data_IF_311580591156
#
_entry.id   IF_311580591156
#
_cell.length_a   1.000
_cell.length_b   1.000
_cell.length_c   1.000
_cell.angle_alpha   90.00
_cell.angle_beta   90.00
_cell.angle_gamma   90.00
#
_symmetry.space_group_name_H-M   'P 1'
#
loop_
_entity.id
_entity.type
_entity.pdbx_description
1 polymer ?
#
# COMPACT_ATOMS: atom_id res chain seq x y z
N UNK A 1 4.65 8.63 -22.77
CA UNK A 1 3.01 8.38 -21.98
C UNK A 1 3.84 8.35 -20.90
N UNK A 2 5.05 6.74 -20.66
CA UNK A 2 5.33 6.30 -19.34
C UNK A 2 5.60 6.99 -18.17
N UNK A 3 6.35 7.82 -18.34
CA UNK A 3 6.52 9.02 -16.81
C UNK A 3 4.93 9.46 -16.35
N UNK A 4 4.38 9.63 -17.45
CA UNK A 4 2.50 10.58 -16.85
C UNK A 4 2.19 9.48 -15.89
N UNK A 5 2.15 7.98 -16.47
CA UNK A 5 1.53 6.96 -15.76
C UNK A 5 2.13 6.79 -14.35
N UNK A 6 3.61 6.85 -14.16
CA UNK A 6 4.02 6.47 -13.07
C UNK A 6 3.77 7.85 -12.03
N UNK A 7 3.74 8.74 -12.43
CA UNK A 7 3.07 9.90 -11.69
C UNK A 7 1.80 9.68 -11.06
N UNK A 8 0.77 9.49 -12.06
CA UNK A 8 -0.84 8.79 -11.87
C UNK A 8 -0.87 7.86 -10.25
N UNK A 9 -0.03 6.55 -10.88
CA UNK A 9 -0.06 5.55 -9.79
C UNK A 9 0.52 6.46 -8.64
N UNK A 10 1.72 6.67 -8.76
CA UNK A 10 1.97 7.60 -6.79
C UNK A 10 1.07 8.78 -6.74
N UNK A 11 0.21 9.19 -7.06
CA UNK A 11 -0.90 9.94 -6.60
C UNK A 11 -2.22 9.20 -5.90
N UNK A 12 -2.74 7.89 -7.20
CA UNK A 12 -3.35 7.14 -6.73
C UNK A 12 -3.26 6.20 -5.29
N UNK A 13 -1.77 6.04 -5.01
CA UNK A 13 -1.52 5.55 -3.72
C UNK A 13 -1.34 6.38 -2.58
N UNK A 14 -1.19 7.73 -2.76
CA UNK A 14 -1.12 8.47 -1.48
C UNK A 14 -2.72 8.59 -1.00
N UNK A 15 -3.49 8.75 -2.09
CA UNK A 15 -5.60 8.75 -1.97
C UNK A 15 -5.67 7.49 -1.79
N UNK A 16 -4.93 6.72 -1.92
CA UNK A 16 -5.45 4.93 -1.50
C UNK A 16 -5.17 4.89 -0.08
N UNK A 17 -4.49 5.21 0.38
CA UNK A 17 -3.41 5.40 1.53
C UNK A 17 -4.43 5.93 2.79
N UNK A 18 -4.64 7.28 2.28
CA UNK A 18 -5.72 8.24 3.03
C UNK A 18 -7.40 7.60 3.18
N UNK A 19 -7.70 7.09 2.10
CA UNK A 19 -9.16 6.70 2.40
C UNK A 19 -9.04 5.32 2.98
N UNK A 20 -8.14 4.24 2.74
CA UNK A 20 -7.94 3.24 3.59
C UNK A 20 -7.63 3.31 5.12
N UNK A 21 -7.31 4.52 5.77
CA UNK A 21 -6.69 5.20 6.77
C UNK A 21 -8.42 5.36 7.63
N UNK A 22 -8.68 6.54 6.60
CA UNK A 22 -10.03 6.53 6.81
C UNK A 22 -11.37 5.66 7.61
N UNK A 23 -11.39 4.69 5.95
CA UNK A 23 -11.76 3.34 6.13
C UNK A 23 -11.54 2.49 7.50
N UNK A 24 -10.41 2.28 7.92
CA UNK A 24 -9.83 1.87 8.97
C UNK A 24 -10.33 2.57 10.51
N UNK A 25 -10.69 3.72 10.56
CA UNK A 25 -10.75 4.69 11.36
C UNK A 25 -11.98 4.92 11.93
N UNK A 26 -13.15 5.44 10.75
CA UNK A 26 -14.64 5.29 10.93
C UNK A 26 -15.57 4.25 10.59
N UNK A 27 -15.37 3.32 10.22
CA UNK A 27 -15.90 2.22 9.29
C UNK A 27 -17.01 2.58 8.50
N UNK A 28 -16.72 3.31 7.93
CA UNK A 28 -17.70 4.13 6.69
C UNK A 28 -17.51 3.63 5.56
N UNK A 29 -18.61 2.94 4.98
CA UNK A 29 -18.85 2.19 3.60
C UNK A 29 -17.55 2.52 2.81
N UNK A 30 -17.25 1.70 1.83
CA UNK A 30 -16.10 1.70 0.90
C UNK A 30 -16.00 3.24 -0.16
N UNK A 31 -17.62 2.77 -0.83
CA UNK A 31 -18.16 3.23 -2.01
C UNK A 31 -18.51 5.00 -1.41
N UNK A 32 -18.64 5.24 -0.09
CA UNK A 32 -18.97 6.48 0.33
C UNK A 32 -17.55 7.16 0.11
N UNK A 33 -16.77 6.59 1.23
CA UNK A 33 -15.19 6.69 1.16
C UNK A 33 -14.70 7.05 -0.16
N UNK A 34 -14.73 6.26 -1.26
CA UNK A 34 -14.45 6.54 -2.72
C UNK A 34 -15.20 7.67 -3.63
N UNK A 35 -16.68 7.95 -3.41
CA UNK A 35 -17.00 9.16 -3.81
C UNK A 35 -16.60 10.25 -3.16
N UNK A 36 -16.41 10.56 -2.07
CA UNK A 36 -15.88 12.11 -0.98
C UNK A 36 -14.40 11.87 -1.61
N UNK A 37 -13.54 11.43 -2.17
CA UNK A 37 -12.63 11.40 -2.01
C UNK A 37 -12.40 12.17 -3.49
N UNK A 38 -13.53 11.34 -4.72
CA UNK A 38 -13.47 11.60 -6.16
C UNK A 38 -14.22 13.15 -6.05
N UNK A 39 -14.70 13.54 -5.32
CA UNK A 39 -14.92 14.64 -5.90
C UNK A 39 -14.24 15.75 -4.53
N UNK A 40 -13.26 15.38 -3.74
CA UNK A 40 -12.72 16.29 -3.11
C UNK A 40 -11.39 17.08 -3.62
N UNK A 41 -11.14 15.78 -4.60
CA UNK A 41 -9.38 16.19 -5.67
C UNK A 41 -9.51 16.26 -6.30
N UNK A 42 -8.42 16.51 -7.40
CA UNK A 42 -8.33 17.02 -8.76
C UNK A 42 -8.05 15.44 -9.37
N UNK A 43 -8.71 15.00 -9.63
CA UNK A 43 -8.87 12.86 -10.34
C UNK A 43 -8.09 13.59 -11.65
N UNK A 44 -7.53 14.89 -12.29
CA UNK A 44 -7.48 14.58 -13.64
C UNK A 44 -5.96 14.24 -13.58
N UNK A 45 -5.27 14.12 -12.37
CA UNK A 45 -3.64 13.38 -12.55
C UNK A 45 -3.60 12.48 -12.04
N UNK A 46 -4.97 11.84 -11.21
CA UNK A 46 -4.76 10.43 -10.23
C UNK A 46 -5.07 9.66 -11.55
N UNK A 47 -4.12 8.13 -11.58
CA UNK A 47 -5.01 6.96 -11.84
C UNK A 47 -5.70 6.58 -11.43
N UNK A 48 -7.09 7.14 -11.65
CA UNK A 48 -8.48 6.81 -11.08
C UNK A 48 -8.48 5.24 -10.92
N UNK A 49 -8.24 4.27 -11.56
CA UNK A 49 -8.41 2.67 -11.82
C UNK A 49 -7.87 2.24 -10.94
N UNK A 50 -6.49 2.43 -10.80
CA UNK A 50 -4.97 2.15 -9.49
C UNK A 50 -5.91 2.59 -8.55
N UNK A 51 -6.53 3.75 -8.17
CA UNK A 51 -6.84 4.29 -6.79
C UNK A 51 -8.37 3.23 -6.46
N UNK A 52 -8.97 3.24 -7.55
CA UNK A 52 -10.44 2.19 -6.85
C UNK A 52 -9.70 0.86 -6.76
N UNK A 53 -8.83 0.15 -7.59
CA UNK A 53 -8.12 -1.21 -7.71
C UNK A 53 -7.74 -1.46 -6.12
N UNK A 54 -6.58 -0.36 -5.41
CA UNK A 54 -5.81 -0.22 -4.50
C UNK A 54 -7.18 -0.77 -3.26
N UNK A 55 -8.22 0.64 -3.10
CA UNK A 55 -9.08 0.70 -2.13
C UNK A 55 -10.01 -0.25 -1.97
N UNK A 56 -10.70 -0.67 -3.04
CA UNK A 56 -11.12 -1.66 -2.99
C UNK A 56 -10.91 -3.42 -2.69
N UNK A 57 -9.37 -3.81 -3.46
CA UNK A 57 -8.69 -4.56 -3.54
C UNK A 57 -8.31 -5.06 -1.95
N UNK A 58 -7.54 -4.01 -1.43
CA UNK A 58 -6.85 -3.95 0.27
C UNK A 58 -8.04 -4.61 0.93
N UNK A 59 -8.98 -4.32 1.50
CA UNK A 59 -10.15 -4.45 2.25
C UNK A 59 -10.96 -6.37 2.12
N UNK A 60 -11.05 -6.33 0.87
CA UNK A 60 -11.20 -7.74 0.12
C UNK A 60 -10.32 -9.13 0.65
N UNK A 61 -9.26 -8.32 0.73
CA UNK A 61 -8.02 -9.43 1.08
C UNK A 61 -7.32 -8.95 2.41
N UNK A 62 -8.04 -8.55 3.26
CA UNK A 62 -7.14 -7.76 4.48
C UNK A 62 -6.91 -9.27 5.43
N UNK A 63 -7.42 -10.44 5.54
CA UNK A 63 -7.19 -11.74 6.34
C UNK A 63 -6.39 -12.26 5.53
N UNK A 64 -5.95 -12.05 4.38
CA UNK A 64 -4.98 -12.75 3.61
C UNK A 64 -3.85 -12.26 3.90
N UNK A 65 -3.85 -11.24 3.72
CA UNK A 65 -2.68 -10.08 3.47
C UNK A 65 -1.80 -10.25 5.23
N UNK A 66 -2.77 -9.83 6.18
CA UNK A 66 -2.19 -9.82 7.66
C UNK A 66 -1.51 -11.57 7.73
N UNK A 67 -2.50 -12.56 7.74
CA UNK A 67 -1.79 -13.43 7.78
C UNK A 67 -0.43 -14.09 7.14
N UNK A 68 -0.28 -13.42 5.83
CA UNK A 68 1.30 -13.24 5.35
C UNK A 68 1.94 -11.99 6.33
N UNK A 69 1.33 -11.01 6.43
CA UNK A 69 2.09 -9.99 7.37
C UNK A 69 2.90 -10.47 9.12
N UNK A 70 1.83 -11.02 9.17
CA UNK A 70 1.97 -11.44 10.55
C UNK A 70 3.33 -12.24 11.08
N UNK A 71 3.95 -13.20 10.18
CA UNK A 71 5.10 -13.98 10.48
C UNK A 71 6.17 -12.77 10.46
N UNK A 72 6.07 -11.28 10.27
CA UNK A 72 7.46 -10.86 9.86
C UNK A 72 7.28 -9.52 10.68
N UNK A 73 6.37 -9.54 11.72
CA UNK A 73 5.86 -8.35 12.46
C UNK A 73 6.58 -8.87 13.94
N UNK A 74 7.50 -7.51 14.46
CA UNK A 74 7.50 -8.00 15.66
C UNK A 74 7.18 -7.58 16.97
N UNK A 75 5.79 -6.93 16.91
CA UNK A 75 4.56 -6.97 17.92
C UNK A 75 3.37 -7.66 17.21
N UNK A 76 2.62 -7.55 18.08
CA UNK A 76 0.76 -7.61 17.50
C UNK A 76 0.18 -6.86 16.33
N UNK A 77 -0.31 -7.11 15.59
CA UNK A 77 -0.84 -5.91 14.18
C UNK A 77 -1.45 -5.19 14.79
N UNK A 78 -2.11 -5.46 16.03
CA UNK A 78 -2.74 -4.20 16.79
C UNK A 78 -2.23 -3.01 17.03
N UNK A 79 -1.06 -3.71 17.74
CA UNK A 79 -0.32 -2.45 17.92
C UNK A 79 0.10 -1.52 17.17
N UNK A 80 0.30 -1.94 15.92
CA UNK A 80 1.11 -0.96 15.14
C UNK A 80 0.32 0.59 14.60
N UNK A 81 1.00 0.97 14.86
CA UNK A 81 0.60 2.60 14.64
C UNK A 81 -0.40 2.62 13.08
N UNK A 82 -1.78 3.00 13.13
CA UNK A 82 -2.48 3.02 11.98
C UNK A 82 -2.02 3.24 10.42
N UNK A 83 -0.96 4.30 10.53
CA UNK A 83 -0.36 4.30 9.11
C UNK A 83 0.52 3.03 8.90
N UNK A 84 1.09 2.92 9.88
CA UNK A 84 2.38 1.74 9.50
C UNK A 84 1.60 0.47 8.78
N UNK A 85 0.27 0.28 9.42
CA UNK A 85 -0.86 -0.74 9.28
C UNK A 85 -1.53 -0.70 8.20
N UNK A 86 -1.60 0.38 7.99
CA UNK A 86 -2.16 1.00 6.75
C UNK A 86 -1.19 1.16 5.42
N UNK A 87 -0.01 1.58 5.57
CA UNK A 87 0.93 1.20 4.27
C UNK A 87 1.39 -0.37 4.36
N UNK A 88 1.26 -1.00 5.04
CA UNK A 88 1.97 -2.44 5.50
C UNK A 88 0.46 -3.44 4.72
N UNK A 89 -0.57 -2.99 4.39
CA UNK A 89 -1.99 -3.89 4.41
C UNK A 89 -1.74 -3.36 2.55
N UNK A 90 -1.22 -1.66 2.11
CA UNK A 90 -1.45 -1.72 0.74
C UNK A 90 -0.70 -1.97 0.31
N UNK A 91 0.89 -2.17 0.75
CA UNK A 91 1.77 -2.35 -0.09
C UNK A 91 2.40 -4.24 -0.10
N UNK A 92 1.41 -4.46 0.60
CA UNK A 92 1.45 -6.34 0.72
C UNK A 92 0.63 -6.53 -0.34
N UNK A 93 -0.47 -5.79 -0.87
CA UNK A 93 -1.45 -5.85 -1.77
C UNK A 93 -1.12 -5.28 -2.96
N UNK A 94 -0.05 -4.73 -3.23
CA UNK A 94 0.62 -4.75 -4.33
C UNK A 94 1.32 -5.60 -4.51
N UNK A 95 2.52 -5.84 -3.57
CA UNK A 95 3.28 -7.19 -3.70
C UNK A 95 2.26 -8.44 -3.79
N UNK A 96 1.50 -8.77 -3.39
CA UNK A 96 1.06 -10.52 -3.80
C UNK A 96 0.12 -10.28 -5.05
N UNK A 97 -0.75 -8.99 -5.34
CA UNK A 97 -1.77 -8.89 -6.40
C UNK A 97 -1.50 -7.80 -7.44
N UNK A 98 -0.43 -7.58 -8.01
CA UNK A 98 -0.34 -6.31 -8.73
C UNK A 98 1.53 -6.90 -9.23
N UNK A 99 1.63 -8.12 -10.08
CA UNK A 99 3.15 -8.80 -10.55
C UNK A 99 3.53 -7.71 -11.34
N UNK A 100 2.35 -6.71 -12.52
CA UNK A 100 3.33 -5.76 -13.31
C UNK A 100 3.95 -4.53 -12.40
N UNK A 101 3.82 -4.55 -11.22
CA UNK A 101 4.74 -3.63 -10.39
C UNK A 101 5.72 -4.03 -10.25
N UNK A 102 7.01 -3.58 -10.09
CA UNK A 102 8.26 -3.84 -9.47
C UNK A 102 8.16 -4.05 -8.09
N UNK A 103 8.71 -5.16 -7.10
CA UNK A 103 8.87 -4.95 -5.81
C UNK A 103 9.54 -3.53 -5.77
N UNK A 104 10.76 -3.46 -6.34
CA UNK A 104 11.81 -2.73 -5.58
C UNK A 104 11.01 -0.50 -5.65
N UNK A 105 9.96 -0.74 -6.26
CA UNK A 105 9.01 0.01 -6.67
C UNK A 105 8.14 0.57 -5.37
N UNK A 106 7.41 -0.67 -5.25
CA UNK A 106 6.34 -1.19 -4.18
C UNK A 106 6.98 -0.76 -2.83
N UNK A 107 8.32 -1.20 -2.34
CA UNK A 107 9.44 -0.74 -1.60
C UNK A 107 9.41 0.46 -1.34
N UNK A 108 10.20 1.39 -2.37
CA UNK A 108 10.57 2.40 -2.23
C UNK A 108 8.87 3.80 -2.23
N UNK A 109 7.85 3.00 -2.91
CA UNK A 109 6.73 3.88 -2.40
C UNK A 109 5.89 3.41 -1.50
N UNK A 110 5.96 2.93 -0.48
CA UNK A 110 6.09 2.37 0.68
C UNK A 110 6.92 3.41 1.95
N UNK A 111 8.10 3.25 1.74
CA UNK A 111 8.90 4.39 2.20
C UNK A 111 8.83 5.21 2.36
N UNK A 112 8.59 5.96 0.85
CA UNK A 112 7.83 7.06 0.83
C UNK A 112 6.91 7.48 1.64
N UNK A 113 5.57 7.01 1.22
CA UNK A 113 4.09 6.92 2.06
C UNK A 113 4.32 7.35 3.38
N UNK A 114 5.32 6.20 3.84
CA UNK A 114 5.39 6.17 5.46
C UNK A 114 6.19 7.51 6.25
N UNK A 115 7.48 7.97 5.54
CA UNK A 115 7.95 9.37 5.56
C UNK A 115 7.28 10.46 5.76
N UNK A 116 6.11 10.29 4.62
CA UNK A 116 5.04 12.00 4.38
C UNK A 116 4.13 11.58 5.81
N UNK A 117 3.57 10.32 5.81
CA UNK A 117 2.11 9.87 6.93
C UNK A 117 2.55 10.04 7.98
N UNK A 118 3.23 9.15 8.44
CA UNK A 118 4.07 8.24 9.54
C UNK A 118 5.09 9.22 10.49
N UNK A 119 5.68 8.21 11.93
CA UNK A 119 6.43 9.37 12.61
C UNK A 119 7.74 8.97 11.91
N UNK A 120 8.44 9.39 12.67
CA UNK A 120 10.59 9.34 12.15
C UNK A 120 10.58 8.38 11.81
N UNK A 121 10.24 7.54 12.56
CA UNK A 121 11.17 6.10 12.70
C UNK A 121 10.13 4.96 11.97
N UNK A 122 8.79 5.37 11.48
CA UNK A 122 8.01 3.84 10.95
C UNK A 122 8.51 3.50 9.68
N UNK A 123 9.07 4.17 8.88
CA UNK A 123 9.60 4.29 7.83
C UNK A 123 10.70 3.16 7.56
N UNK A 124 11.38 2.65 8.81
CA UNK A 124 12.43 2.00 8.78
C UNK A 124 12.24 0.34 9.06
N UNK A 125 10.39 0.37 9.87
CA UNK A 125 10.05 -0.56 10.59
C UNK A 125 9.39 -1.05 9.45
N UNK A 126 8.18 -0.66 8.46
CA UNK A 126 8.00 -0.38 7.24
C UNK A 126 8.78 -1.21 6.26
N UNK A 127 9.62 -1.13 5.85
CA UNK A 127 10.65 -1.25 4.95
C UNK A 127 11.01 -2.77 5.51
N UNK A 128 11.75 -3.26 6.66
CA UNK A 128 12.14 -4.39 7.07
C UNK A 128 11.05 -5.66 7.17
N UNK A 129 9.47 -4.92 7.53
CA UNK A 129 8.71 -5.97 7.65
C UNK A 129 8.57 -6.29 5.79
N UNK A 130 7.89 -5.48 4.95
CA UNK A 130 7.86 -5.32 3.42
C UNK A 130 9.11 -6.33 2.71
N UNK A 131 10.41 -5.88 3.17
CA UNK A 131 11.51 -6.90 2.35
C UNK A 131 11.57 -8.08 2.57
N UNK A 132 10.82 -8.67 3.87
CA UNK A 132 10.62 -10.16 4.32
C UNK A 132 9.59 -10.74 3.24
N UNK A 133 8.56 -9.95 3.63
CA UNK A 133 7.32 -9.99 2.60
C UNK A 133 7.44 -10.31 1.23
N UNK A 134 8.38 -9.69 0.78
CA UNK A 134 8.67 -9.52 -0.39
C UNK A 134 9.65 -10.85 -1.17
N UNK A 135 10.58 -11.59 -0.03
CA UNK A 135 11.26 -12.31 -0.71
C UNK A 135 10.22 -13.27 -0.41
N UNK A 136 9.25 -13.65 0.23
CA UNK A 136 8.54 -15.03 0.38
C UNK A 136 7.36 -14.83 -0.87
N UNK A 137 6.85 -13.82 -1.78
CA UNK A 137 5.83 -13.71 -2.68
C UNK A 137 6.28 -13.18 -3.39
N UNK A 138 8.00 -12.69 -3.98
CA UNK A 138 8.63 -12.48 -5.03
C UNK A 138 9.66 -13.13 -5.20
N UNK A 139 9.71 -14.16 -4.69
CA UNK A 139 11.16 -14.98 -4.85
C UNK A 139 11.97 -14.95 -6.13
N UNK A 140 10.97 -14.88 -7.19
CA UNK A 140 11.29 -15.29 -8.26
C UNK A 140 11.76 -14.48 -9.36
N UNK A 141 10.89 -13.29 -9.13
CA UNK A 141 11.26 -12.11 -9.77
C UNK A 141 12.93 -11.23 -8.73
N UNK A 142 12.96 -11.82 -7.31
CA UNK A 142 13.77 -11.51 -7.00
C UNK A 142 15.22 -12.31 -7.31
N UNK A 143 15.24 -13.38 -7.85
CA UNK A 143 16.52 -13.83 -7.95
C UNK A 143 16.38 -13.85 -9.44
N UNK A 144 15.78 -12.60 -10.67
CA UNK A 144 15.94 -12.66 -11.46
C UNK A 144 16.84 -11.29 -11.46
N UNK A 145 17.06 -10.74 -10.36
CA UNK A 145 17.10 -9.32 -10.29
C UNK A 145 18.87 -9.13 -9.35
N UNK A 146 18.96 -10.15 -9.10
CA UNK A 146 20.27 -10.64 -8.36
C UNK A 146 21.35 -11.36 -9.18
N UNK A 147 21.07 -11.66 -10.44
CA UNK A 147 21.79 -12.23 -11.18
C UNK A 147 22.14 -11.06 -12.25
#
# INVERSE_FOLDING_TARGET
MEKQSIKGKRRARKLALQALYQWLMSGHELYEIEAQFRVANDMTKVDADYFCHLLHGVPQQVKSLEDNLVPFLDRPIQNLNPIELTVLRLSAFELCYCPEIPYRVVLDEAISLTKEFGSQDGHRYVNGVLNNLARKVRAVEISLNDE
#
